data_IF_624912621461
#
_entry.id   IF_624912621461
#
_cell.length_a   1.000
_cell.length_b   1.000
_cell.length_c   1.000
_cell.angle_alpha   90.00
_cell.angle_beta   90.00
_cell.angle_gamma   90.00
#
_symmetry.space_group_name_H-M   'P 1'
#
loop_
_entity.id
_entity.type
_entity.pdbx_description
1 polymer ?
#
# COMPACT_ATOMS: atom_id res chain seq x y z
N UNK A 1 -24.69 21.36 54.29
CA UNK A 1 -23.65 20.97 53.48
C UNK A 1 -24.08 19.45 53.22
N UNK A 2 -24.65 19.75 52.09
CA UNK A 2 -25.35 18.43 51.30
C UNK A 2 -24.72 19.69 49.76
N UNK A 3 -23.78 19.39 48.68
CA UNK A 3 -23.43 19.60 47.88
C UNK A 3 -21.92 19.70 47.10
N UNK A 4 -20.91 19.32 47.98
CA UNK A 4 -19.64 19.28 47.71
C UNK A 4 -19.12 18.17 46.77
N UNK A 5 -19.66 16.85 46.87
CA UNK A 5 -19.38 15.80 46.01
C UNK A 5 -19.92 15.46 44.48
N UNK A 6 -20.63 16.42 44.30
CA UNK A 6 -20.94 16.57 42.48
C UNK A 6 -20.35 17.03 41.88
N UNK A 7 -19.63 17.80 42.20
CA UNK A 7 -18.55 18.87 41.05
C UNK A 7 -17.23 18.33 40.94
N UNK A 8 -16.86 17.39 41.99
CA UNK A 8 -15.42 16.50 41.17
C UNK A 8 -15.69 15.34 40.12
N UNK A 9 -16.90 14.56 40.14
CA UNK A 9 -17.15 14.16 38.88
C UNK A 9 -17.11 14.37 37.42
N UNK A 10 -17.39 15.52 37.10
CA UNK A 10 -17.20 16.11 35.90
C UNK A 10 -15.93 16.50 34.91
N UNK A 11 -14.94 16.55 36.13
CA UNK A 11 -13.66 17.50 35.22
C UNK A 11 -12.84 16.55 34.81
N UNK A 12 -12.92 15.36 34.68
CA UNK A 12 -11.80 14.15 34.72
C UNK A 12 -11.95 13.67 33.25
N UNK A 13 -13.07 14.04 32.42
CA UNK A 13 -13.56 13.50 31.19
C UNK A 13 -13.18 14.54 29.89
N UNK A 14 -11.98 15.12 30.40
CA UNK A 14 -11.58 16.18 29.03
C UNK A 14 -10.22 16.15 28.67
N UNK A 15 -9.06 15.09 28.75
CA UNK A 15 -7.97 15.23 28.62
C UNK A 15 -7.68 13.88 27.67
N UNK A 16 -8.43 13.51 26.78
CA UNK A 16 -8.24 12.83 25.59
C UNK A 16 -8.77 12.90 24.40
N UNK A 17 -8.43 14.47 24.35
CA UNK A 17 -8.41 14.65 23.04
C UNK A 17 -6.78 14.44 22.07
N UNK A 18 -6.38 13.43 22.31
CA UNK A 18 -4.91 13.24 21.87
C UNK A 18 -5.44 13.25 20.19
N UNK A 19 -5.18 14.16 19.28
CA UNK A 19 -5.63 14.46 17.67
C UNK A 19 -5.51 12.77 17.21
N UNK A 20 -6.23 12.35 17.35
CA UNK A 20 -6.27 11.10 16.41
C UNK A 20 -6.21 11.74 14.67
N UNK A 21 -4.79 11.80 14.35
CA UNK A 21 -4.51 11.94 12.69
C UNK A 21 -5.29 10.65 12.05
N UNK A 22 -6.26 11.40 11.60
CA UNK A 22 -7.30 10.36 10.81
C UNK A 22 -6.09 10.29 9.13
N UNK A 23 -5.24 8.87 8.91
CA UNK A 23 -5.08 9.48 7.84
C UNK A 23 -6.11 9.51 6.55
N UNK A 24 -5.89 10.80 5.96
CA UNK A 24 -6.55 11.42 4.53
C UNK A 24 -6.04 10.73 3.56
N UNK A 25 -7.29 9.58 3.06
CA UNK A 25 -7.57 8.98 1.98
C UNK A 25 -7.85 9.42 0.38
N UNK A 26 -8.57 11.07 0.94
CA UNK A 26 -8.92 11.54 -0.40
C UNK A 26 -7.89 11.74 -1.34
N UNK A 27 -7.00 12.50 -0.93
CA UNK A 27 -5.57 12.56 -1.68
C UNK A 27 -4.61 11.59 -1.59
N UNK A 28 -3.60 10.81 -2.37
CA UNK A 28 -2.95 10.14 -2.32
C UNK A 28 -1.77 10.99 -2.29
N UNK A 29 -0.67 10.67 -1.11
CA UNK A 29 0.80 11.32 -1.45
C UNK A 29 1.45 11.49 -2.28
N UNK A 30 1.49 10.18 -3.44
CA UNK A 30 2.26 10.31 -4.40
C UNK A 30 1.19 9.21 -5.26
N UNK A 31 1.70 9.11 -7.12
CA UNK A 31 1.31 7.82 -7.88
C UNK A 31 2.58 7.93 -8.75
N UNK A 32 2.20 6.68 -9.25
CA UNK A 32 3.14 5.94 -9.89
C UNK A 32 2.51 5.40 -11.46
N UNK A 33 3.32 5.45 -12.67
CA UNK A 33 2.69 4.20 -13.66
C UNK A 33 4.16 3.68 -14.14
N UNK A 34 3.53 2.46 -14.27
CA UNK A 34 4.53 1.81 -14.62
C UNK A 34 3.96 0.25 -15.68
N UNK A 35 5.24 -0.37 -15.77
CA UNK A 35 4.69 -1.48 -17.24
C UNK A 35 4.68 -2.47 -16.80
N UNK A 36 3.73 -3.44 -17.02
CA UNK A 36 4.07 -4.86 -16.42
C UNK A 36 4.86 -5.46 -17.45
N UNK A 37 5.79 -6.29 -17.17
CA UNK A 37 7.22 -6.10 -17.58
C UNK A 37 6.91 -7.90 -17.91
N UNK A 38 6.01 -8.93 -17.08
CA UNK A 38 6.47 -10.10 -17.14
C UNK A 38 5.39 -10.93 -16.69
N UNK A 39 4.47 -11.89 -16.95
CA UNK A 39 3.67 -12.50 -15.94
C UNK A 39 4.08 -14.07 -16.49
N UNK A 40 4.33 -14.74 -15.33
CA UNK A 40 4.53 -16.24 -15.27
C UNK A 40 3.52 -17.21 -14.39
N UNK A 41 3.08 -18.19 -14.69
CA UNK A 41 2.13 -19.05 -13.97
C UNK A 41 2.91 -20.32 -13.38
N UNK A 42 2.58 -20.66 -12.47
CA UNK A 42 2.87 -22.00 -11.80
C UNK A 42 1.31 -22.60 -10.89
N UNK A 43 1.78 -23.53 -10.77
CA UNK A 43 0.60 -24.63 -9.92
C UNK A 43 -0.16 -23.72 -8.90
N UNK A 44 0.71 -22.99 -8.14
CA UNK A 44 -0.28 -22.07 -6.91
C UNK A 44 -0.91 -20.76 -7.10
N UNK A 45 -0.02 -20.15 -8.02
CA UNK A 45 -0.21 -19.26 -8.35
C UNK A 45 0.46 -18.02 -9.80
N UNK A 46 0.63 -16.99 -9.26
CA UNK A 46 1.12 -16.10 -10.77
C UNK A 46 1.89 -14.90 -10.51
N UNK A 47 3.15 -15.13 -11.06
CA UNK A 47 4.03 -13.63 -11.18
C UNK A 47 3.82 -13.27 -12.20
N UNK A 48 4.18 -11.61 -11.43
CA UNK A 48 3.84 -10.37 -12.60
C UNK A 48 5.13 -9.39 -12.11
N UNK A 49 5.65 -8.86 -12.88
CA UNK A 49 7.12 -8.10 -12.43
C UNK A 49 6.56 -7.09 -13.42
N UNK A 50 6.80 -6.06 -12.51
CA UNK A 50 6.92 -4.62 -13.55
C UNK A 50 8.24 -3.29 -12.85
N UNK A 51 7.94 -2.71 -13.86
CA UNK A 51 9.05 -1.02 -13.90
C UNK A 51 8.43 0.00 -14.15
N UNK A 52 8.77 1.21 -13.88
CA UNK A 52 8.61 2.73 -13.83
C UNK A 52 8.41 3.62 -13.49
N UNK A 53 8.42 4.90 -13.32
CA UNK A 53 8.45 6.29 -12.55
C UNK A 53 7.53 5.82 -11.09
N UNK A 54 7.71 5.87 -10.65
CA UNK A 54 6.82 6.49 -8.95
C UNK A 54 7.46 7.62 -8.39
N UNK A 55 6.49 8.45 -8.03
CA UNK A 55 7.00 9.47 -7.50
C UNK A 55 7.19 9.41 -5.94
N UNK A 56 8.36 10.33 -6.13
CA UNK A 56 9.25 10.00 -4.27
C UNK A 56 10.72 8.67 -3.96
N UNK A 57 10.18 7.89 -4.81
CA UNK A 57 10.84 6.42 -5.14
C UNK A 57 11.55 6.40 -6.22
N UNK A 58 11.56 7.21 -7.10
CA UNK A 58 12.29 7.07 -8.49
C UNK A 58 11.75 5.97 -9.48
N UNK A 59 12.76 5.51 -10.25
CA UNK A 59 12.65 4.19 -10.85
C UNK A 59 12.22 2.76 -9.99
N UNK A 60 11.24 2.57 -10.04
CA UNK A 60 11.24 1.15 -9.52
C UNK A 60 10.84 -0.20 -10.67
N UNK A 61 11.28 -0.92 -9.69
CA UNK A 61 11.23 -2.21 -10.20
C UNK A 61 10.50 -3.06 -8.80
N UNK A 62 9.66 -3.75 -9.15
CA UNK A 62 8.95 -4.27 -8.19
C UNK A 62 8.02 -6.05 -8.61
N UNK A 63 8.19 -6.85 -8.18
CA UNK A 63 7.24 -7.97 -8.22
C UNK A 63 6.21 -8.26 -7.36
N UNK A 64 5.29 -9.05 -7.67
CA UNK A 64 3.96 -9.47 -7.07
C UNK A 64 3.83 -10.93 -7.44
N UNK A 65 4.04 -11.80 -6.78
CA UNK A 65 3.32 -13.29 -6.40
C UNK A 65 1.49 -13.29 -5.62
N UNK A 66 0.61 -13.70 -6.64
CA UNK A 66 -0.79 -13.81 -6.30
C UNK A 66 -1.02 -15.36 -6.14
N UNK A 67 -1.64 -15.42 -5.15
CA UNK A 67 -1.98 -17.19 -4.88
C UNK A 67 -3.86 -16.68 -4.64
N UNK A 68 -4.44 -17.06 -5.54
CA UNK A 68 -5.83 -17.00 -5.38
C UNK A 68 -6.17 -17.92 -3.79
N UNK A 69 -7.46 -17.26 -3.89
CA UNK A 69 -8.49 -17.75 -2.40
C UNK A 69 -9.78 -18.32 -3.11
N UNK A 70 -10.21 -19.94 -3.17
CA UNK A 70 -11.17 -19.99 -3.46
C UNK A 70 -10.97 -20.69 -5.27
N UNK A 71 -11.96 -21.03 -5.69
CA UNK A 71 -12.10 -21.56 -6.94
C UNK A 71 -11.79 -20.89 -8.62
N UNK A 72 -12.32 -19.84 -7.74
CA UNK A 72 -12.43 -18.68 -8.91
C UNK A 72 -11.54 -18.00 -9.77
N UNK A 73 -10.49 -17.75 -9.22
CA UNK A 73 -9.25 -16.78 -9.41
C UNK A 73 -9.49 -15.07 -9.14
N UNK A 74 -10.87 -14.87 -8.95
CA UNK A 74 -11.15 -13.35 -8.67
C UNK A 74 -10.32 -12.32 -7.67
N UNK A 75 -9.90 -13.11 -6.63
CA UNK A 75 -9.14 -12.69 -5.25
C UNK A 75 -8.18 -13.76 -4.24
N UNK A 76 -7.56 -13.04 -3.75
CA UNK A 76 -6.42 -14.02 -3.03
C UNK A 76 -5.71 -13.07 -2.29
N UNK A 77 -4.47 -13.54 -1.88
CA UNK A 77 -3.09 -12.95 -1.28
C UNK A 77 -2.44 -12.47 -2.31
N UNK A 78 -0.93 -11.39 -1.73
CA UNK A 78 -0.31 -10.86 -2.46
C UNK A 78 0.79 -11.06 -1.61
N UNK A 79 1.92 -11.26 -1.74
CA UNK A 79 3.52 -11.02 -1.17
C UNK A 79 4.35 -10.49 -2.28
N UNK A 80 5.46 -9.67 -2.18
CA UNK A 80 5.98 -9.28 -2.93
C UNK A 80 7.01 -8.32 -2.56
N UNK A 81 7.50 -7.57 -3.37
CA UNK A 81 8.45 -6.77 -2.97
C UNK A 81 8.86 -5.65 -4.30
N UNK A 82 9.39 -4.26 -3.88
CA UNK A 82 10.13 -3.03 -4.81
C UNK A 82 11.25 -2.54 -4.65
N UNK A 83 11.91 -2.34 -4.84
CA UNK A 83 13.30 -1.96 -5.01
C UNK A 83 12.92 -0.44 -6.13
N UNK A 84 13.02 1.01 -5.51
CA UNK A 84 13.02 2.36 -6.00
C UNK A 84 14.85 3.01 -5.81
N UNK A 85 14.87 3.02 -7.36
CA UNK A 85 16.18 3.90 -7.27
C UNK A 85 16.14 5.32 -7.90
N UNK A 86 16.68 5.95 -6.79
CA UNK A 86 16.29 7.47 -6.58
C UNK A 86 17.75 8.16 -7.71
N UNK A 87 17.69 9.45 -8.49
CA UNK A 87 18.58 9.71 -9.29
C UNK A 87 19.50 10.07 -8.53
N UNK A 88 20.26 10.08 -7.17
CA UNK A 88 21.66 10.12 -6.59
C UNK A 88 22.25 8.75 -6.43
N UNK A 89 21.38 7.76 -6.89
CA UNK A 89 22.13 6.04 -6.91
C UNK A 89 21.42 5.62 -5.82
N UNK A 90 20.88 5.92 -5.15
CA UNK A 90 20.56 5.45 -3.33
C UNK A 90 19.00 4.58 -3.81
N UNK A 91 18.77 3.71 -2.60
CA UNK A 91 18.11 2.59 -2.85
C UNK A 91 16.92 2.88 -2.03
N UNK A 92 15.52 2.70 -2.15
CA UNK A 92 14.57 2.57 -1.30
C UNK A 92 14.42 0.97 -1.61
N UNK A 93 13.71 0.19 -0.44
CA UNK A 93 13.38 -1.28 -0.79
C UNK A 93 12.15 -1.50 0.50
N UNK A 94 11.26 -2.29 -0.12
CA UNK A 94 9.90 -2.78 0.34
C UNK A 94 9.84 -3.62 0.41
N UNK A 95 9.30 -4.51 1.16
CA UNK A 95 8.16 -5.46 1.01
C UNK A 95 6.86 -5.56 1.02
N UNK A 96 5.83 -6.18 0.25
CA UNK A 96 4.88 -5.85 0.30
C UNK A 96 4.06 -7.24 0.62
N UNK A 97 2.77 -7.36 1.30
CA UNK A 97 2.13 -7.98 2.01
C UNK A 97 0.53 -7.18 2.09
N UNK A 98 -0.11 -7.93 1.16
CA UNK A 98 -1.51 -7.85 1.09
C UNK A 98 -2.57 -8.67 0.39
N UNK A 99 -3.54 -7.84 -0.08
CA UNK A 99 -4.63 -8.80 -1.33
C UNK A 99 -5.13 -8.48 -2.81
N UNK A 100 -5.21 -9.04 -4.04
CA UNK A 100 -5.94 -8.87 -4.93
C UNK A 100 -7.00 -8.67 -4.73
N UNK A 101 -8.06 -8.31 -5.61
CA UNK A 101 -8.84 -8.82 -6.51
C UNK A 101 -8.90 -8.81 -8.15
N UNK A 102 -9.58 -9.24 -8.92
CA UNK A 102 -9.74 -9.33 -10.41
C UNK A 102 -10.93 -9.51 -11.07
N UNK A 103 -11.16 -8.72 -12.31
CA UNK A 103 -12.58 -8.58 -12.83
C UNK A 103 -11.93 -8.48 -14.55
N UNK A 104 -11.77 -9.75 -14.66
CA UNK A 104 -11.84 -9.53 -16.45
C UNK A 104 -10.21 -9.62 -16.87
N UNK A 105 -9.68 -8.41 -17.71
CA UNK A 105 -8.23 -8.37 -17.29
C UNK A 105 -7.12 -7.01 -16.26
N UNK A 106 -8.04 -6.68 -15.73
CA UNK A 106 -7.94 -5.71 -14.52
C UNK A 106 -7.41 -6.95 -13.18
N UNK A 107 -6.67 -6.10 -12.67
CA UNK A 107 -6.30 -6.48 -11.04
C UNK A 107 -6.44 -5.43 -10.45
N UNK A 108 -6.56 -5.64 -9.41
CA UNK A 108 -6.36 -3.93 -8.04
C UNK A 108 -5.76 -4.88 -7.26
N UNK A 109 -4.59 -4.43 -6.89
CA UNK A 109 -3.55 -4.94 -5.34
C UNK A 109 -3.61 -3.76 -4.33
N UNK A 110 -4.20 -4.62 -3.15
CA UNK A 110 -3.92 -3.61 -1.83
C UNK A 110 -3.15 -3.83 -1.06
N UNK A 111 -1.94 -3.05 -0.25
CA UNK A 111 -1.45 -3.47 0.43
C UNK A 111 -0.52 -2.67 1.38
N UNK A 112 0.13 -3.10 2.66
CA UNK A 112 1.09 -2.05 3.17
C UNK A 112 2.52 -2.13 3.28
N UNK A 113 3.20 -1.00 3.02
CA UNK A 113 4.38 -1.47 2.70
C UNK A 113 5.02 -0.49 3.62
N UNK A 114 6.33 -1.14 4.37
CA UNK A 114 7.45 -0.58 5.06
C UNK A 114 8.78 -0.63 4.74
N UNK A 115 9.23 0.76 3.96
CA UNK A 115 10.57 0.80 3.66
C UNK A 115 11.38 0.80 4.34
N UNK A 116 12.82 0.59 3.67
CA UNK A 116 13.57 0.52 4.54
C UNK A 116 14.49 2.04 5.55
N UNK A 117 13.50 3.20 4.81
CA UNK A 117 13.57 3.97 5.06
C UNK A 117 13.28 4.73 6.40
N UNK A 118 12.15 3.20 6.68
CA UNK A 118 11.07 3.54 7.60
C UNK A 118 9.81 4.13 7.58
N UNK A 119 9.35 4.84 6.60
CA UNK A 119 8.16 5.29 5.66
C UNK A 119 7.32 3.79 5.89
N UNK A 120 5.81 4.34 6.23
CA UNK A 120 4.99 3.12 6.02
C UNK A 120 3.73 3.56 5.52
N UNK A 121 3.19 3.16 3.65
CA UNK A 121 2.67 3.58 2.99
C UNK A 121 1.04 2.45 3.45
N UNK A 122 0.22 2.99 3.08
CA UNK A 122 -0.72 2.00 2.25
C UNK A 122 -0.99 2.30 0.35
N UNK A 123 -0.89 1.16 -0.56
CA UNK A 123 -0.76 1.52 -1.38
C UNK A 123 -1.87 0.64 -2.32
N UNK A 124 -2.53 1.12 -3.44
CA UNK A 124 -2.89 0.67 -3.93
C UNK A 124 -2.32 0.21 -5.47
N UNK A 125 -2.68 -0.48 -6.47
CA UNK A 125 -1.99 -0.83 -7.71
C UNK A 125 -3.32 -0.94 -8.76
N UNK A 126 -3.70 -0.61 -9.84
CA UNK A 126 -4.40 -1.34 -10.76
C UNK A 126 -3.53 -1.52 -12.01
N UNK A 127 -4.05 -2.91 -12.67
CA UNK A 127 -3.30 -3.68 -13.23
C UNK A 127 -3.57 -3.87 -14.92
N UNK A 128 -3.63 -3.66 -15.73
CA UNK A 128 -4.29 -3.98 -16.90
C UNK A 128 -3.54 -5.20 -17.50
N UNK A 129 -3.39 -6.19 -17.42
CA UNK A 129 -3.20 -7.47 -18.11
C UNK A 129 -2.74 -7.38 -19.46
N UNK A 130 -3.50 -6.68 -20.29
CA UNK A 130 -3.67 -6.99 -22.06
C UNK A 130 -2.89 -5.78 -22.93
N UNK A 131 -3.32 -4.76 -21.80
CA UNK A 131 -2.14 -3.44 -22.12
C UNK A 131 -0.91 -3.05 -21.30
N UNK A 132 -1.00 -3.99 -20.67
CA UNK A 132 0.55 -4.07 -19.26
C UNK A 132 0.76 -2.39 -18.89
N UNK A 133 -0.22 -1.89 -18.73
CA UNK A 133 -0.04 0.00 -18.13
C UNK A 133 -1.07 -0.82 -16.81
N UNK A 134 0.12 0.00 -16.07
CA UNK A 134 0.35 0.15 -13.78
C UNK A 134 -0.44 1.18 -13.64
N UNK A 135 -1.70 1.85 -12.81
CA UNK A 135 -1.36 2.85 -12.19
C UNK A 135 -0.99 2.31 -10.96
N UNK A 136 -0.42 3.24 -9.90
CA UNK A 136 -0.55 3.10 -8.67
C UNK A 136 -1.17 4.36 -7.93
N UNK A 137 -1.26 4.59 -6.73
CA UNK A 137 -1.41 5.74 -5.60
C UNK A 137 -1.29 4.64 -4.29
N UNK A 138 -0.20 5.85 -3.42
CA UNK A 138 -0.17 5.58 -2.36
C UNK A 138 -0.23 6.74 -1.07
N UNK A 139 -0.71 6.22 0.09
CA UNK A 139 -0.82 6.84 0.94
C UNK A 139 0.45 7.05 2.54
N UNK A 140 0.67 7.70 2.64
CA UNK A 140 1.89 7.80 3.39
C UNK A 140 1.09 7.90 5.14
N UNK A 141 1.39 6.39 5.84
CA UNK A 141 0.46 6.56 6.96
C UNK A 141 1.35 6.31 8.02
N UNK A 142 2.85 6.78 7.84
CA UNK A 142 3.43 6.65 9.21
C UNK A 142 4.91 7.58 7.96
N UNK A 143 5.26 8.79 8.47
CA UNK A 143 6.88 9.13 8.08
C UNK A 143 8.14 8.38 8.77
N UNK A 144 9.29 8.59 8.27
CA UNK A 144 10.33 8.64 8.30
C UNK A 144 10.71 9.57 9.94
N UNK A 145 11.41 8.62 10.59
CA UNK A 145 11.79 9.37 12.27
C UNK A 145 13.12 10.12 11.72
#
# INVERSE_FOLDING_TARGET
MKNLKTIICVSLLLVFSGGLNAVNMETPTGTGKLTLTNVSFDSEGTTLDYEGPVENYGTVFATHYLQSVGGDNSRGTVIGEARGMLDDGSMVTTPHYGTFTRSSTSIQIYFTDATNTGVVNFVVWDVDVITKKVGLKYWEVKSAN
#
